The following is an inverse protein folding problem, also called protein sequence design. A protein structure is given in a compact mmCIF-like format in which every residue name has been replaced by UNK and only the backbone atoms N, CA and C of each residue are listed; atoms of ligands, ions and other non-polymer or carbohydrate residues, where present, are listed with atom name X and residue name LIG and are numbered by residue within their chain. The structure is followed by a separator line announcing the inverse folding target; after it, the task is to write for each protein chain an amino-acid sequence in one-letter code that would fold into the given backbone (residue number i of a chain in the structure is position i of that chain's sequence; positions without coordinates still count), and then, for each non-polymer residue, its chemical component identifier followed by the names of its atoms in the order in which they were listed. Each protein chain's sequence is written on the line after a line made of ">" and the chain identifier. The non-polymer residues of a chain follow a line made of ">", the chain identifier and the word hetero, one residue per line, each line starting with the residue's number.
data_IF_486675875620
#
_entry.id   IF_486675875620
#
_cell.length_a   1.000
_cell.length_b   1.000
_cell.length_c   1.000
_cell.angle_alpha   90.00
_cell.angle_beta   90.00
_cell.angle_gamma   90.00
#
_symmetry.space_group_name_H-M   'P 1'
#
loop_
_entity.id
_entity.type
_entity.pdbx_description
1 polymer ?
#
# COMPACT_ATOMS: atom_id res chain seq x y z
N UNK A 1 5.45 68.51 -36.03
CA UNK A 1 6.63 68.24 -34.86
C UNK A 1 5.75 66.69 -34.22
N UNK A 2 6.28 65.68 -34.63
CA UNK A 2 6.00 64.39 -33.99
C UNK A 2 6.47 63.00 -34.17
N UNK A 3 7.59 62.57 -33.86
CA UNK A 3 8.56 61.78 -34.73
C UNK A 3 7.70 60.35 -34.45
N UNK A 4 8.54 59.52 -35.05
CA UNK A 4 8.87 57.75 -35.04
C UNK A 4 8.18 56.76 -34.56
N UNK A 5 7.66 55.88 -35.41
CA UNK A 5 7.79 54.37 -34.90
C UNK A 5 7.26 53.84 -36.67
N UNK A 6 8.63 53.09 -37.04
CA UNK A 6 9.02 51.53 -37.29
C UNK A 6 8.16 50.76 -36.96
N UNK A 7 7.87 50.28 -38.39
CA UNK A 7 8.02 48.37 -39.03
C UNK A 7 8.11 47.76 -37.80
N UNK A 8 7.15 46.58 -37.86
CA UNK A 8 7.75 45.35 -37.91
C UNK A 8 6.32 44.45 -37.97
N UNK A 9 6.38 43.68 -39.69
CA UNK A 9 5.19 42.54 -39.60
C UNK A 9 5.94 41.43 -39.16
N UNK A 10 4.98 40.27 -38.41
CA UNK A 10 5.15 39.22 -38.05
C UNK A 10 4.11 38.31 -38.30
N UNK A 11 3.24 37.65 -39.28
CA UNK A 11 3.09 36.55 -39.74
C UNK A 11 2.70 35.74 -38.35
N UNK A 12 1.47 35.19 -38.22
CA UNK A 12 0.72 33.87 -38.80
C UNK A 12 1.00 33.20 -38.71
N UNK A 13 -0.23 32.12 -38.07
CA UNK A 13 -0.36 30.44 -37.52
C UNK A 13 0.29 30.04 -36.57
N UNK A 14 -0.07 29.86 -35.37
CA UNK A 14 -0.62 28.63 -34.96
C UNK A 14 -1.74 28.74 -33.92
N UNK A 15 -2.96 28.48 -34.11
CA UNK A 15 -3.94 28.19 -33.45
C UNK A 15 -4.02 26.93 -33.43
N UNK A 16 -4.54 26.16 -31.54
CA UNK A 16 -5.22 25.35 -31.78
C UNK A 16 -5.12 23.78 -31.73
N UNK A 17 -4.17 23.13 -31.26
CA UNK A 17 -4.12 21.63 -31.07
C UNK A 17 -3.08 21.50 -30.14
N UNK A 18 -3.46 20.78 -28.45
CA UNK A 18 -4.62 19.47 -28.20
C UNK A 18 -4.13 19.91 -27.29
N UNK A 19 -5.47 19.69 -25.83
CA UNK A 19 -5.63 18.56 -24.73
C UNK A 19 -4.45 18.35 -23.76
N UNK A 20 -4.32 19.14 -22.94
CA UNK A 20 -4.15 18.52 -20.74
C UNK A 20 -2.98 17.95 -21.06
N UNK A 21 -1.91 18.26 -20.87
CA UNK A 21 -0.49 17.76 -20.16
C UNK A 21 -1.49 18.59 -18.49
N UNK A 22 -1.93 18.59 -18.32
CA UNK A 22 -1.96 18.57 -16.46
C UNK A 22 -2.31 17.25 -15.87
N UNK A 23 -2.58 15.76 -16.40
CA UNK A 23 -2.50 14.87 -15.82
C UNK A 23 -1.30 14.65 -14.30
N UNK A 24 -0.08 15.46 -14.35
CA UNK A 24 0.75 14.92 -13.84
C UNK A 24 0.51 15.46 -12.42
N UNK A 25 -0.41 16.92 -12.55
CA UNK A 25 -0.30 17.49 -11.10
C UNK A 25 -0.82 17.43 -10.48
N UNK A 26 -1.85 16.12 -10.33
CA UNK A 26 -2.59 15.52 -9.28
C UNK A 26 -1.92 14.20 -8.24
N UNK A 27 -1.11 13.98 -8.44
CA UNK A 27 0.52 13.57 -7.97
C UNK A 27 0.60 13.27 -6.79
N UNK A 28 1.13 14.67 -6.86
CA UNK A 28 2.43 15.16 -5.56
C UNK A 28 1.80 15.46 -4.32
N UNK A 29 0.41 15.12 -4.14
CA UNK A 29 -0.41 15.44 -2.74
C UNK A 29 -0.79 14.42 -2.19
N UNK A 30 -0.43 13.13 -2.46
CA UNK A 30 -0.58 11.82 -1.61
C UNK A 30 0.92 11.46 -0.93
N UNK A 31 2.13 12.14 -1.17
CA UNK A 31 2.98 11.50 -0.78
C UNK A 31 4.04 12.67 -0.69
N UNK A 32 4.34 13.34 0.73
CA UNK A 32 5.44 14.62 0.24
C UNK A 32 6.76 13.46 0.67
N UNK A 33 7.54 13.75 -0.51
CA UNK A 33 9.05 12.64 -0.53
C UNK A 33 9.37 13.86 -1.51
N UNK A 34 10.81 14.63 -1.43
CA UNK A 34 11.55 15.11 -2.58
C UNK A 34 12.09 13.68 -2.67
N UNK A 35 12.14 13.69 -4.84
CA UNK A 35 12.96 12.57 -5.14
C UNK A 35 14.13 11.91 -4.48
N UNK A 36 14.95 13.04 -3.88
CA UNK A 36 16.15 12.42 -2.96
C UNK A 36 16.09 11.53 -1.96
N UNK A 37 14.63 11.30 -1.48
CA UNK A 37 14.97 10.03 -0.22
C UNK A 37 14.65 8.55 -0.70
N UNK A 38 14.82 8.52 -2.03
CA UNK A 38 14.78 7.22 -2.46
C UNK A 38 15.81 6.57 -1.70
N UNK A 39 17.10 6.81 -1.30
CA UNK A 39 18.21 6.81 -0.98
C UNK A 39 18.67 6.47 0.73
N UNK A 40 17.16 6.07 1.32
CA UNK A 40 17.75 5.13 2.55
C UNK A 40 16.40 4.13 2.86
N UNK A 41 15.94 3.22 2.32
CA UNK A 41 14.82 2.50 2.99
C UNK A 41 14.85 2.16 4.21
N UNK A 42 14.49 2.92 5.54
CA UNK A 42 14.78 2.64 6.69
C UNK A 42 14.51 1.08 6.59
N UNK A 43 15.19 0.58 7.83
CA UNK A 43 15.01 -0.89 7.95
C UNK A 43 13.31 -1.71 7.95
N UNK A 44 13.46 -2.16 6.85
CA UNK A 44 11.75 -2.58 6.58
C UNK A 44 11.54 -3.28 7.60
N UNK A 45 10.62 -2.88 8.66
CA UNK A 45 9.86 -3.36 9.73
C UNK A 45 9.48 -4.36 8.59
N UNK A 46 9.50 -5.96 9.20
CA UNK A 46 9.05 -7.13 8.73
C UNK A 46 7.53 -6.71 7.75
N UNK A 47 7.51 -6.44 6.21
CA UNK A 47 6.17 -6.39 6.08
C UNK A 47 5.02 -7.53 5.42
N UNK A 48 4.39 -7.93 5.26
CA UNK A 48 3.37 -9.12 5.23
C UNK A 48 2.38 -8.50 4.43
N UNK A 49 2.24 -8.77 3.08
CA UNK A 49 1.12 -8.41 1.84
C UNK A 49 0.67 -9.51 1.21
N UNK A 50 -0.85 -9.61 1.12
CA UNK A 50 -1.42 -10.31 0.05
C UNK A 50 -2.88 -10.27 0.33
N UNK A 51 -3.13 -11.57 0.07
CA UNK A 51 -4.88 -11.65 0.17
C UNK A 51 -5.48 -12.63 1.18
N UNK A 52 -6.34 -12.52 1.65
CA UNK A 52 -7.15 -13.63 2.95
C UNK A 52 -8.46 -13.73 2.42
N UNK A 53 -9.18 -14.46 2.39
CA UNK A 53 -10.50 -14.85 2.30
C UNK A 53 -11.33 -15.42 3.73
N UNK A 54 -12.29 -15.24 4.19
CA UNK A 54 -13.28 -15.83 5.25
C UNK A 54 -13.41 -16.85 5.35
N UNK A 55 -13.04 -18.09 5.90
CA UNK A 55 -13.42 -19.24 5.76
C UNK A 55 -15.16 -19.76 5.36
N UNK A 56 -15.43 -20.31 4.56
CA UNK A 56 -16.92 -21.01 4.43
C UNK A 56 -16.64 -22.07 4.42
N UNK A 57 -17.45 -22.70 4.54
CA UNK A 57 -18.27 -24.03 4.56
C UNK A 57 -17.77 -24.79 3.60
N UNK A 58 -18.09 -24.40 2.15
CA UNK A 58 -17.78 -24.79 1.25
C UNK A 58 -16.79 -24.46 -0.02
N UNK A 59 -15.80 -23.37 0.93
CA UNK A 59 -14.63 -22.61 -0.22
C UNK A 59 -13.56 -23.00 1.04
N UNK A 60 -12.82 -23.80 0.25
CA UNK A 60 -11.47 -23.50 0.82
C UNK A 60 -10.42 -22.23 1.15
N UNK A 61 -10.39 -21.79 2.38
CA UNK A 61 -10.04 -20.63 2.71
C UNK A 61 -8.50 -20.14 1.79
N UNK A 62 -8.60 -19.45 1.08
CA UNK A 62 -7.36 -19.23 0.22
C UNK A 62 -6.34 -17.76 1.10
N UNK A 63 -5.54 -18.22 1.40
CA UNK A 63 -4.16 -17.59 2.05
C UNK A 63 -3.58 -17.53 0.89
N UNK A 64 -2.94 -16.15 0.36
CA UNK A 64 -1.58 -15.70 -0.30
C UNK A 64 -0.92 -14.35 0.04
N UNK A 65 -0.31 -15.02 1.32
CA UNK A 65 0.20 -13.43 2.15
C UNK A 65 1.47 -14.02 1.53
N UNK A 66 2.37 -13.37 0.98
CA UNK A 66 4.18 -13.20 0.91
C UNK A 66 4.53 -12.20 1.68
N UNK A 67 5.76 -12.73 2.79
CA UNK A 67 6.68 -11.67 3.33
C UNK A 67 8.45 -12.22 3.25
N UNK A 68 8.94 -11.28 3.18
CA UNK A 68 10.69 -10.82 3.04
C UNK A 68 11.24 -11.50 3.89
N UNK A 69 10.66 -11.41 5.08
CA UNK A 69 11.28 -12.01 6.91
C UNK A 69 11.13 -13.43 6.95
N UNK A 70 12.40 -14.09 7.69
CA UNK A 70 12.31 -15.54 8.53
C UNK A 70 11.00 -15.50 9.58
N UNK A 71 9.66 -15.53 9.11
CA UNK A 71 8.36 -15.77 10.14
C UNK A 71 7.97 -16.61 9.26
N UNK A 72 7.49 -17.46 10.03
CA UNK A 72 5.87 -18.79 9.53
C UNK A 72 4.81 -18.03 9.62
N UNK A 73 3.63 -17.98 8.46
CA UNK A 73 2.80 -17.76 8.07
C UNK A 73 1.38 -19.02 7.87
N UNK A 74 0.75 -18.83 8.84
CA UNK A 74 -0.32 -20.16 8.65
C UNK A 74 -1.44 -19.18 8.97
N UNK A 75 -2.62 -20.37 8.69
CA UNK A 75 -3.82 -20.38 8.83
C UNK A 75 -4.30 -21.01 9.72
N UNK A 76 -5.39 -20.20 10.92
CA UNK A 76 -5.60 -21.44 11.93
C UNK A 76 -7.53 -20.51 12.20
N UNK A 77 -8.11 -21.18 11.15
CA UNK A 77 -9.39 -21.31 10.82
C UNK A 77 -10.05 -19.99 10.40
N UNK A 78 -10.33 -18.85 10.87
CA UNK A 78 -10.39 -17.83 10.70
C UNK A 78 -9.48 -16.78 10.97
N UNK A 79 -8.16 -16.83 11.87
CA UNK A 79 -6.96 -16.20 11.76
C UNK A 79 -5.87 -16.54 11.36
N UNK A 80 -5.12 -15.55 10.65
CA UNK A 80 -3.54 -15.68 10.22
C UNK A 80 -3.16 -15.80 10.98
N UNK A 81 -2.30 -16.42 11.82
CA UNK A 81 -0.97 -16.68 12.79
C UNK A 81 0.72 -16.52 11.86
N UNK A 82 1.30 -15.98 11.88
CA UNK A 82 2.61 -15.32 12.06
C UNK A 82 3.32 -15.59 13.32
N UNK A 83 4.31 -16.52 12.94
CA UNK A 83 5.07 -16.97 13.65
C UNK A 83 6.56 -16.34 13.31
N UNK A 84 7.43 -16.13 14.59
CA UNK A 84 8.91 -15.78 14.56
C UNK A 84 9.30 -16.70 15.59
N UNK A 85 10.37 -16.63 15.74
CA UNK A 85 11.38 -17.31 17.07
C UNK A 85 10.80 -17.44 18.06
N UNK A 86 10.65 -15.92 18.29
CA UNK A 86 10.25 -15.35 19.95
C UNK A 86 8.88 -15.20 20.30
N UNK A 87 8.42 -15.12 18.86
CA UNK A 87 7.00 -13.96 18.95
C UNK A 87 5.78 -14.79 18.12
N UNK A 88 4.36 -14.53 18.67
CA UNK A 88 3.55 -14.83 17.70
C UNK A 88 2.63 -13.92 17.43
N UNK A 89 1.88 -13.29 16.40
CA UNK A 89 1.29 -12.47 16.10
C UNK A 89 -0.15 -13.25 15.49
N UNK A 90 -1.52 -12.76 16.06
CA UNK A 90 -2.46 -13.29 15.34
C UNK A 90 -3.23 -12.44 14.96
N UNK A 91 -3.80 -12.49 13.82
CA UNK A 91 -5.01 -11.30 13.40
C UNK A 91 -6.27 -11.88 12.93
N UNK A 92 -7.41 -11.82 13.74
CA UNK A 92 -8.94 -12.16 13.25
C UNK A 92 -9.08 -11.62 11.39
N UNK A 93 -9.38 -12.26 10.63
CA UNK A 93 -10.11 -12.07 9.56
C UNK A 93 -11.91 -11.60 9.36
N UNK A 94 -11.88 -10.45 8.78
CA UNK A 94 -13.58 -10.46 8.95
C UNK A 94 -14.31 -10.81 8.18
N UNK A 95 -15.49 -11.21 8.65
CA UNK A 95 -16.12 -12.38 7.60
C UNK A 95 -17.11 -11.47 6.70
N UNK A 96 -16.47 -12.10 5.46
CA UNK A 96 -16.76 -10.99 3.85
C UNK A 96 -16.99 -12.33 2.88
N UNK A 97 -17.89 -12.05 1.95
CA UNK A 97 -17.99 -13.03 0.77
C UNK A 97 -16.90 -12.74 -0.08
N UNK A 98 -16.45 -11.93 -0.13
CA UNK A 98 -14.85 -11.86 -1.50
C UNK A 98 -13.31 -11.92 -0.60
N UNK A 99 -12.41 -11.80 -1.27
CA UNK A 99 -11.17 -12.07 -1.02
C UNK A 99 -10.77 -10.29 -0.79
N UNK A 100 -10.07 -10.45 0.56
CA UNK A 100 -9.42 -9.05 1.04
C UNK A 100 -8.10 -8.68 0.79
N UNK A 101 -7.19 -7.48 0.54
CA UNK A 101 -5.77 -7.20 0.38
C UNK A 101 -5.33 -7.44 2.03
N UNK A 102 -4.78 -8.08 2.59
CA UNK A 102 -3.87 -8.04 4.03
C UNK A 102 -2.75 -7.28 3.83
N UNK A 103 -2.55 -6.22 4.68
CA UNK A 103 -0.76 -5.71 4.85
C UNK A 103 -0.98 -5.65 6.18
N UNK A 104 0.43 -6.31 6.59
CA UNK A 104 0.60 -5.77 8.39
C UNK A 104 2.29 -5.87 8.13
N UNK A 105 2.39 -5.04 9.27
CA UNK A 105 3.89 -4.56 9.48
C UNK A 105 4.29 -5.06 11.01
N UNK A 106 5.15 -5.97 10.81
CA UNK A 106 5.62 -6.25 12.39
C UNK A 106 5.89 -5.55 13.24
N UNK A 107 5.64 -5.98 14.89
CA UNK A 107 5.57 -4.98 15.54
C UNK A 107 4.41 -3.83 15.62
N UNK A 108 3.77 -4.02 14.41
CA UNK A 108 2.84 -2.91 14.94
C UNK A 108 1.14 -3.93 15.64
N UNK A 109 0.32 -2.75 16.59
CA UNK A 109 -0.91 -2.93 16.86
C UNK A 109 -1.74 -3.52 16.17
N UNK A 110 -1.63 -3.26 14.47
CA UNK A 110 -2.90 -3.02 14.04
C UNK A 110 -2.35 -3.68 12.26
N UNK A 111 -3.15 -4.28 12.06
CA UNK A 111 -3.16 -4.70 10.34
C UNK A 111 -4.91 -4.57 10.04
N UNK A 112 -3.99 -4.41 8.24
CA UNK A 112 -5.58 -3.64 7.28
C UNK A 112 -5.42 -4.52 6.53
N UNK A 113 -6.84 -5.03 6.66
CA UNK A 113 -7.61 -5.97 5.83
C UNK A 113 -9.19 -5.33 5.06
N UNK A 114 -8.37 -4.94 3.68
CA UNK A 114 -9.84 -4.00 2.91
C UNK A 114 -9.30 -2.74 3.45
N UNK A 115 -10.65 -2.18 3.62
CA UNK A 115 -10.82 -1.04 4.92
C UNK A 115 -10.91 -1.12 6.11
N UNK A 116 -10.43 -2.06 6.63
CA UNK A 116 -10.51 -2.75 8.20
C UNK A 116 -9.02 -2.20 9.00
N UNK A 117 -9.03 -1.68 9.78
CA UNK A 117 -7.73 -1.75 10.94
C UNK A 117 -8.24 -2.97 11.61
N UNK A 118 -7.77 -3.75 11.72
CA UNK A 118 -7.33 -5.43 12.62
C UNK A 118 -6.38 -5.16 13.93
N UNK A 119 -7.37 -5.09 15.30
CA UNK A 119 -6.13 -5.47 16.67
C UNK A 119 -5.44 -6.81 15.99
N UNK A 120 -4.44 -6.80 16.72
CA UNK A 120 -3.81 -7.79 16.38
C UNK A 120 -3.29 -8.50 18.23
N UNK A 121 -3.51 -9.80 18.16
CA UNK A 121 -3.24 -10.25 19.56
C UNK A 121 -1.59 -10.51 18.95
N UNK A 122 -0.63 -10.09 20.28
CA UNK A 122 0.56 -10.74 20.35
C UNK A 122 0.93 -11.36 21.78
N UNK A 123 2.02 -12.19 21.40
CA UNK A 123 2.03 -13.18 22.44
C UNK A 123 3.80 -14.04 22.52
N UNK A 124 3.99 -14.00 23.22
CA UNK A 124 5.60 -15.45 23.32
C UNK A 124 5.09 -16.61 22.60
N UNK A 125 6.44 -16.69 22.00
CA UNK A 125 5.92 -18.21 21.19
C UNK A 125 6.40 -19.51 22.16
N UNK A 126 6.83 -19.17 23.54
CA UNK A 126 7.39 -20.11 24.02
C UNK A 126 5.50 -20.47 25.01
N UNK A 127 5.01 -19.65 24.96
CA UNK A 127 3.59 -20.35 25.46
C UNK A 127 2.37 -20.35 25.06
N UNK A 128 2.60 -21.61 24.37
CA UNK A 128 1.82 -22.64 23.70
C UNK A 128 1.45 -23.83 24.05
#
# INVERSE_FOLDING_TARGET
>A
MKRFILLMICLVLTGAATTDLKAWEIGNNVFPGDPTEAGRIPPIRCLIVGEVLWPNEDIEPRLRLTTGCPIQIQREGNRVRMSSTKWIVEVAIPETPYAQGFLYIWGFREASIGNHLIKVSYGPADGA
#
